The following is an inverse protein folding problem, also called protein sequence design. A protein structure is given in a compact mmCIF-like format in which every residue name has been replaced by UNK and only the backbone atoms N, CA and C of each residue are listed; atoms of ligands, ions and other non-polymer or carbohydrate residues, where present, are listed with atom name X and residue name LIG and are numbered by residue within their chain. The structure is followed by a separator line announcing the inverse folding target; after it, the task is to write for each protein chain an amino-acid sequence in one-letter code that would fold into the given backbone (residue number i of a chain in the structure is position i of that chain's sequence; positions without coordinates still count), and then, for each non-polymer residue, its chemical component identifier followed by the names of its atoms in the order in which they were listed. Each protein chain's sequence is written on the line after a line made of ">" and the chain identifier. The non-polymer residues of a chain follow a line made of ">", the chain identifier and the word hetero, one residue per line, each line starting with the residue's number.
data_IF_237494579428
#
_entry.id   IF_237494579428
#
_cell.length_a   1.000
_cell.length_b   1.000
_cell.length_c   1.000
_cell.angle_alpha   90.00
_cell.angle_beta   90.00
_cell.angle_gamma   90.00
#
_symmetry.space_group_name_H-M   'P 1'
#
loop_
_entity.id
_entity.type
_entity.pdbx_description
1 polymer ?
#
# COMPACT_ATOMS: atom_id res chain seq x y z
N UNK A 1 9.33 -14.32 1.70
CA UNK A 1 9.66 -14.19 -0.15
C UNK A 1 9.96 -13.20 -0.70
N UNK A 2 10.09 -12.75 -1.79
CA UNK A 2 9.85 -11.45 -2.49
C UNK A 2 8.90 -12.22 -3.53
N UNK A 3 7.68 -11.12 -4.19
CA UNK A 3 7.47 -11.76 -5.32
C UNK A 3 7.22 -10.05 -6.03
N UNK A 4 7.30 -10.42 -7.48
CA UNK A 4 6.78 -9.44 -8.47
C UNK A 4 5.35 -9.14 -8.38
N UNK A 5 4.93 -7.69 -7.93
CA UNK A 5 3.59 -7.30 -8.12
C UNK A 5 3.66 -6.16 -9.46
N UNK A 6 2.53 -6.75 -10.61
CA UNK A 6 2.18 -5.66 -11.59
C UNK A 6 1.16 -4.79 -11.32
N UNK A 7 1.37 -3.60 -11.08
CA UNK A 7 0.15 -2.41 -10.45
C UNK A 7 0.09 -1.70 -11.72
N UNK A 8 -0.85 -1.34 -11.93
CA UNK A 8 -1.45 -0.04 -12.97
C UNK A 8 -2.31 0.69 -12.10
N UNK A 9 -2.11 2.12 -12.03
CA UNK A 9 -2.39 3.01 -11.88
C UNK A 9 -3.68 4.19 -12.68
N UNK A 10 -4.55 4.35 -12.06
CA UNK A 10 -5.66 4.94 -13.43
C UNK A 10 -6.09 6.55 -12.47
N UNK A 11 -5.82 7.01 -13.29
CA UNK A 11 -6.26 8.74 -12.70
C UNK A 11 -8.13 9.00 -13.13
N UNK A 12 -8.99 8.54 -12.30
CA UNK A 12 -10.16 8.82 -12.24
C UNK A 12 -10.68 10.29 -13.02
N UNK A 13 -9.48 10.97 -12.86
CA UNK A 13 -9.87 13.35 -13.32
C UNK A 13 -10.98 13.72 -12.62
N UNK A 14 -12.04 13.38 -13.19
CA UNK A 14 -13.29 14.48 -12.53
C UNK A 14 -14.54 13.16 -12.07
N UNK A 15 -13.98 11.93 -12.39
CA UNK A 15 -15.24 10.95 -11.68
C UNK A 15 -15.35 10.79 -10.53
N UNK A 16 -16.18 10.83 -10.02
CA UNK A 16 -16.33 10.84 -8.59
C UNK A 16 -15.95 9.21 -8.01
N UNK A 17 -15.70 8.72 -6.86
CA UNK A 17 -15.24 7.55 -6.41
C UNK A 17 -16.71 6.42 -6.42
N UNK A 18 -17.82 6.94 -6.03
CA UNK A 18 -19.13 6.50 -6.52
C UNK A 18 -19.51 5.66 -7.45
N UNK A 19 -19.21 7.18 -8.70
CA UNK A 19 -19.16 7.28 -10.28
C UNK A 19 -18.39 5.67 -10.79
N UNK A 20 -16.91 5.57 -10.65
CA UNK A 20 -16.52 4.53 -10.76
C UNK A 20 -17.47 3.11 -9.98
N UNK A 21 -17.47 3.13 -9.06
CA UNK A 21 -17.83 1.91 -8.01
C UNK A 21 -19.41 1.78 -8.81
N UNK A 22 -20.09 2.68 -9.18
CA UNK A 22 -21.04 2.30 -9.79
C UNK A 22 -20.87 2.00 -11.32
N UNK A 23 -19.94 1.82 -11.51
CA UNK A 23 -19.93 1.69 -13.41
C UNK A 23 -19.09 0.40 -13.14
N UNK A 24 -18.17 0.18 -12.35
CA UNK A 24 -17.41 -1.02 -11.94
C UNK A 24 -18.81 -2.34 -12.04
N UNK A 25 -19.82 -2.10 -11.15
CA UNK A 25 -21.09 -2.75 -10.55
C UNK A 25 -21.76 -3.07 -12.01
N UNK A 26 -21.72 -2.84 -13.00
CA UNK A 26 -22.39 -2.72 -14.21
C UNK A 26 -21.87 -3.70 -15.47
N UNK A 27 -20.00 -3.94 -15.23
CA UNK A 27 -19.47 -4.71 -16.00
C UNK A 27 -20.09 -5.92 -15.75
N UNK A 28 -20.16 -6.82 -17.05
CA UNK A 28 -20.52 -8.25 -17.39
C UNK A 28 -19.51 -9.30 -16.55
N UNK A 29 -18.04 -8.97 -16.49
CA UNK A 29 -17.12 -9.50 -16.38
C UNK A 29 -16.56 -8.94 -15.16
N UNK A 30 -17.23 -8.07 -13.96
CA UNK A 30 -16.33 -7.61 -13.12
C UNK A 30 -17.57 -7.64 -11.82
N UNK A 31 -17.27 -8.33 -10.62
CA UNK A 31 -17.54 -8.61 -9.27
C UNK A 31 -17.49 -8.09 -8.38
N UNK A 32 -18.18 -7.48 -7.70
CA UNK A 32 -17.66 -6.69 -6.51
C UNK A 32 -17.53 -7.60 -5.42
N UNK A 33 -15.84 -8.07 -4.47
CA UNK A 33 -16.21 -8.69 -3.71
C UNK A 33 -15.97 -8.19 -2.12
N UNK A 34 -15.72 -7.30 -1.67
CA UNK A 34 -15.33 -6.50 -0.83
C UNK A 34 -15.60 -5.33 -0.47
N UNK A 35 -15.44 -4.77 0.73
CA UNK A 35 -14.92 -3.24 1.24
C UNK A 35 -13.80 -3.45 2.12
N UNK A 36 -13.01 -3.01 2.65
CA UNK A 36 -11.87 -3.06 3.37
C UNK A 36 -11.10 -2.05 4.22
N UNK A 37 -10.92 -2.21 5.52
CA UNK A 37 -9.88 -0.58 5.82
C UNK A 37 -8.72 -0.67 5.90
N UNK A 38 -8.29 -0.03 5.11
CA UNK A 38 -6.73 -0.19 4.98
C UNK A 38 -6.09 1.13 6.41
N UNK A 39 -5.44 0.87 7.15
CA UNK A 39 -4.73 1.77 7.89
C UNK A 39 -3.21 1.19 8.22
N UNK A 40 -2.40 2.49 6.69
CA UNK A 40 -1.17 2.78 6.68
C UNK A 40 -0.16 3.38 7.38
N UNK A 41 0.89 3.12 7.78
CA UNK A 41 1.80 4.07 8.56
C UNK A 41 3.37 3.80 7.40
N UNK A 42 3.34 4.88 6.91
CA UNK A 42 4.83 4.85 5.70
C UNK A 42 6.09 5.97 6.76
N UNK A 43 6.90 5.34 6.18
CA UNK A 43 8.19 5.59 7.12
C UNK A 43 9.01 6.19 5.62
N UNK A 44 10.11 6.58 5.99
CA UNK A 44 11.50 7.40 5.58
C UNK A 44 12.17 7.76 6.39
N UNK A 45 13.24 8.24 6.04
CA UNK A 45 14.47 9.05 6.75
C UNK A 45 14.14 10.16 6.30
N UNK A 46 14.62 11.81 7.24
CA UNK A 46 14.15 12.99 6.81
C UNK A 46 15.10 13.64 5.82
N UNK A 47 15.90 12.59 5.05
CA UNK A 47 16.35 13.11 3.92
C UNK A 47 15.36 12.22 2.70
N UNK A 48 14.63 11.65 2.69
CA UNK A 48 13.71 10.73 2.08
C UNK A 48 14.28 9.86 0.64
N UNK A 49 15.36 9.69 1.90
CA UNK A 49 16.42 8.60 1.04
C UNK A 49 15.47 7.43 0.35
N UNK A 50 14.42 6.88 0.52
CA UNK A 50 13.35 5.78 0.48
C UNK A 50 12.79 6.33 -0.96
N UNK A 51 12.02 7.78 -0.73
CA UNK A 51 11.70 8.55 -1.55
C UNK A 51 12.37 8.42 -3.14
N UNK A 52 13.72 9.28 -2.87
CA UNK A 52 14.58 8.94 -3.92
C UNK A 52 14.62 7.86 -4.41
N UNK A 53 14.65 6.63 -3.66
CA UNK A 53 15.62 5.46 -4.32
C UNK A 53 13.99 4.47 -4.84
N UNK A 54 12.74 5.31 -4.85
CA UNK A 54 11.40 5.12 -5.54
C UNK A 54 11.24 3.95 -5.23
N UNK A 55 11.35 3.67 -3.65
CA UNK A 55 11.20 2.57 -2.33
C UNK A 55 10.17 3.11 -1.88
N UNK A 56 9.26 2.22 -0.69
CA UNK A 56 8.56 2.11 0.06
C UNK A 56 8.28 1.40 1.12
N UNK A 57 8.67 1.47 2.40
CA UNK A 57 8.51 1.07 3.86
C UNK A 57 6.90 1.77 4.50
N UNK A 58 6.14 0.37 4.92
CA UNK A 58 4.96 0.27 5.18
C UNK A 58 4.84 -0.48 6.40
N UNK A 59 3.99 -0.23 7.64
CA UNK A 59 3.26 -0.72 7.69
C UNK A 59 1.53 -0.77 7.87
N UNK A 60 0.85 -1.76 7.63
CA UNK A 60 -0.48 -1.69 7.32
C UNK A 60 -1.04 -2.93 8.16
N UNK A 61 -1.97 -2.06 8.82
CA UNK A 61 -3.31 -2.95 9.50
C UNK A 61 -3.92 -3.78 8.48
N UNK A 62 -4.13 -5.36 9.05
CA UNK A 62 -5.11 -6.06 7.93
C UNK A 62 -6.37 -6.28 8.84
N UNK A 63 -7.33 -5.38 8.71
CA UNK A 63 -8.65 -5.60 9.89
C UNK A 63 -9.56 -6.67 9.48
N UNK A 64 -9.37 -7.92 8.54
CA UNK A 64 -9.80 -9.17 8.29
C UNK A 64 -8.76 -10.08 9.09
N UNK A 65 -7.46 -10.16 8.98
CA UNK A 65 -6.37 -10.64 9.66
C UNK A 65 -6.07 -10.68 10.85
N UNK A 66 -7.01 -9.40 11.32
CA UNK A 66 -6.05 -9.10 12.90
C UNK A 66 -5.03 -9.03 12.91
N UNK A 67 -4.10 -8.23 12.08
CA UNK A 67 -2.34 -8.18 11.96
C UNK A 67 -2.21 -7.20 11.52
N UNK A 68 -0.87 -6.60 11.71
CA UNK A 68 0.40 -5.83 10.87
C UNK A 68 0.75 -6.59 10.20
N UNK A 69 1.03 -5.82 8.87
CA UNK A 69 1.80 -6.32 7.87
C UNK A 69 2.95 -5.52 7.80
N UNK A 70 4.35 -5.92 7.65
CA UNK A 70 5.17 -4.69 6.98
C UNK A 70 5.85 -4.96 5.46
N UNK A 71 5.35 -4.22 4.69
CA UNK A 71 6.09 -4.46 3.40
C UNK A 71 7.41 -3.17 2.53
N UNK A 72 8.05 -3.46 2.17
CA UNK A 72 9.12 -3.11 1.38
C UNK A 72 8.54 -3.26 0.13
N UNK A 73 8.71 -1.93 -0.68
CA UNK A 73 8.44 -2.15 -2.27
C UNK A 73 9.86 -1.05 -2.70
N UNK A 74 10.42 -1.67 -3.67
CA UNK A 74 11.45 -0.76 -4.24
C UNK A 74 10.88 -0.76 -5.48
N UNK A 75 12.16 0.14 -6.34
CA UNK A 75 11.79 0.53 -7.97
C UNK A 75 12.00 -0.89 -9.04
N UNK A 76 11.10 -0.65 -9.62
CA UNK A 76 11.06 -1.95 -10.79
C UNK A 76 11.21 -1.11 -12.12
N UNK A 77 11.66 -2.15 -12.92
CA UNK A 77 11.49 -1.57 -14.39
C UNK A 77 10.01 -0.99 -14.86
N UNK A 78 10.47 0.17 -15.25
CA UNK A 78 8.95 0.88 -15.77
C UNK A 78 9.01 0.44 -17.24
N UNK A 79 7.66 0.20 -17.69
CA UNK A 79 7.39 0.04 -19.14
C UNK A 79 6.01 1.10 -19.58
N UNK A 80 5.85 1.89 -19.59
CA UNK A 80 4.58 2.64 -19.91
C UNK A 80 4.06 2.77 -19.06
N UNK A 81 2.90 2.16 -18.64
CA UNK A 81 2.01 2.27 -17.71
C UNK A 81 1.91 1.77 -16.64
N UNK A 82 2.43 0.41 -16.45
CA UNK A 82 2.88 -0.49 -15.99
C UNK A 82 3.98 -0.86 -15.20
N UNK A 83 4.42 -0.62 -13.60
CA UNK A 83 5.29 -1.23 -12.89
C UNK A 83 5.22 -2.26 -12.31
N UNK A 84 6.45 -3.25 -12.56
CA UNK A 84 6.94 -4.14 -11.71
C UNK A 84 7.94 -3.97 -10.73
N UNK A 85 7.66 -3.94 -9.78
CA UNK A 85 8.15 -3.78 -8.19
C UNK A 85 8.60 -5.11 -7.68
N UNK A 86 9.45 -5.10 -7.26
CA UNK A 86 9.79 -5.91 -6.08
C UNK A 86 9.42 -5.84 -4.58
N UNK A 87 8.79 -6.63 -4.14
CA UNK A 87 8.15 -6.63 -2.60
C UNK A 87 8.32 -7.80 -1.57
N UNK A 88 8.30 -7.14 -0.56
CA UNK A 88 8.94 -8.08 0.85
C UNK A 88 7.79 -7.83 1.43
N UNK A 89 6.88 -8.96 2.35
CA UNK A 89 5.74 -8.60 3.13
C UNK A 89 6.11 -9.51 4.30
N UNK A 90 5.77 -9.22 4.98
CA UNK A 90 6.12 -9.83 6.45
C UNK A 90 5.07 -9.22 7.37
N UNK A 91 4.49 -10.98 7.85
CA UNK A 91 3.59 -10.45 8.96
C UNK A 91 4.19 -10.14 10.47
N UNK A 92 3.79 -8.87 11.19
CA UNK A 92 4.14 -8.70 12.66
C UNK A 92 3.96 -9.27 13.59
N UNK A 93 4.80 -10.05 14.69
CA UNK A 93 4.16 -10.36 16.33
C UNK A 93 2.72 -9.40 16.17
N UNK A 94 1.77 -10.31 16.89
CA UNK A 94 0.99 -9.81 17.36
C UNK A 94 1.39 -8.11 19.14
N UNK A 95 0.90 -7.61 18.67
CA UNK A 95 1.12 -6.58 20.19
C UNK A 95 0.34 -6.87 20.48
N UNK A 96 0.63 -6.77 22.39
CA UNK A 96 -0.50 -6.43 23.29
C UNK A 96 -0.91 -5.79 23.75
N UNK A 97 -0.63 -4.57 22.60
CA UNK A 97 -1.00 -2.76 22.71
C UNK A 97 -1.59 -2.38 21.96
N UNK A 98 -2.55 -1.65 22.00
CA UNK A 98 -3.25 -0.82 21.22
C UNK A 98 -2.93 -0.22 20.08
N UNK A 99 -1.46 0.44 20.71
CA UNK A 99 -0.70 1.27 19.78
C UNK A 99 -0.08 0.49 18.43
N UNK A 100 -0.33 0.76 17.57
CA UNK A 100 0.68 0.96 16.28
C UNK A 100 2.02 -0.46 16.34
N UNK A 101 2.77 -0.88 16.03
CA UNK A 101 4.09 -1.54 16.03
C UNK A 101 4.97 -0.86 15.40
N UNK A 102 5.95 -1.33 15.94
CA UNK A 102 7.22 -0.62 15.22
C UNK A 102 7.91 -1.64 14.03
N UNK A 103 8.48 -0.90 12.84
CA UNK A 103 8.68 -1.96 12.39
C UNK A 103 9.84 -2.67 12.50
N UNK A 104 10.55 -4.16 11.81
CA UNK A 104 11.48 -4.59 12.41
C UNK A 104 12.07 -4.82 11.62
N UNK A 105 13.03 -4.97 11.47
CA UNK A 105 14.41 -5.28 10.06
C UNK A 105 14.62 -6.35 10.14
N UNK A 106 14.85 -7.12 11.35
CA UNK A 106 15.15 -8.80 11.19
C UNK A 106 14.23 -9.39 11.11
N UNK A 107 12.99 -9.13 10.67
CA UNK A 107 11.77 -10.02 10.29
C UNK A 107 12.04 -10.13 8.71
N UNK A 108 12.70 -8.75 7.93
CA UNK A 108 12.61 -9.01 6.47
C UNK A 108 13.55 -10.30 5.73
N UNK A 109 13.97 -10.85 4.79
CA UNK A 109 14.42 -11.59 4.36
C UNK A 109 15.61 -10.71 4.04
N UNK A 110 17.02 -11.41 3.61
CA UNK A 110 18.05 -11.14 3.95
C UNK A 110 18.56 -10.25 2.88
N UNK A 111 17.81 -10.08 1.61
CA UNK A 111 18.25 -9.38 0.63
C UNK A 111 17.99 -7.82 1.07
N UNK A 112 16.22 -7.94 1.68
CA UNK A 112 15.80 -6.38 1.94
C UNK A 112 16.05 -5.92 3.46
N UNK A 113 16.72 -6.77 4.53
CA UNK A 113 17.55 -6.69 5.33
C UNK A 113 19.02 -5.43 4.50
N UNK A 114 19.26 -6.43 3.64
CA UNK A 114 20.68 -5.14 3.26
C UNK A 114 20.60 -3.89 2.45
N UNK A 115 19.48 -3.72 1.93
CA UNK A 115 18.82 -2.79 1.34
C UNK A 115 18.42 -1.55 2.44
N UNK A 116 17.82 -1.82 3.63
CA UNK A 116 17.68 -1.35 4.41
C UNK A 116 18.62 -0.70 5.60
N UNK A 117 19.54 -1.77 5.62
CA UNK A 117 20.74 -1.26 6.96
C UNK A 117 21.41 -0.34 6.81
N UNK A 118 21.46 0.43 5.87
CA UNK A 118 22.58 1.61 5.82
C UNK A 118 21.69 2.66 5.91
N UNK A 119 20.49 2.92 6.51
CA UNK A 119 19.09 3.93 6.81
C UNK A 119 18.36 3.80 7.92
N UNK A 120 17.90 2.30 8.48
CA UNK A 120 17.47 1.88 9.10
C UNK A 120 17.31 2.70 10.65
N UNK A 121 18.55 3.16 11.39
CA UNK A 121 18.50 4.04 12.38
C UNK A 121 17.90 5.58 12.09
N UNK A 122 17.73 6.02 11.44
CA UNK A 122 17.00 7.41 10.68
C UNK A 122 15.31 7.24 10.29
N UNK A 123 15.04 6.00 10.19
CA UNK A 123 13.56 5.39 9.58
C UNK A 123 12.79 6.29 10.72
N UNK A 124 11.72 7.08 9.93
CA UNK A 124 11.00 7.60 11.66
C UNK A 124 8.99 7.72 10.45
N UNK A 125 8.24 7.47 11.17
CA UNK A 125 7.05 7.81 10.41
C UNK A 125 7.42 8.98 9.16
N UNK A 126 6.43 9.03 8.31
CA UNK A 126 6.09 9.76 7.29
C UNK A 126 5.16 10.52 7.38
N UNK A 127 4.16 9.63 7.12
CA UNK A 127 2.78 10.53 6.91
C UNK A 127 1.86 8.91 7.54
N UNK A 128 0.36 8.71 7.70
CA UNK A 128 -0.12 7.66 7.62
C UNK A 128 -1.72 7.86 6.60
N UNK A 129 -2.15 6.95 6.15
CA UNK A 129 -3.10 7.39 5.52
C UNK A 129 -4.45 6.13 5.87
N UNK A 130 -5.54 5.81 5.96
CA UNK A 130 -6.80 5.93 6.48
C UNK A 130 -7.66 5.80 5.15
N UNK A 131 -8.42 4.71 4.47
CA UNK A 131 -8.40 4.09 2.92
C UNK A 131 -9.82 3.35 3.42
N UNK A 132 -10.70 3.54 2.83
CA UNK A 132 -11.60 2.68 2.59
C UNK A 132 -11.56 2.02 1.14
N UNK A 133 -10.66 0.63 1.40
CA UNK A 133 -10.80 -0.06 -0.40
C UNK A 133 -12.02 -0.72 -0.73
N UNK A 134 -12.69 -0.80 -1.82
CA UNK A 134 -13.63 -1.26 -2.34
C UNK A 134 -13.01 -2.21 -3.46
N UNK A 135 -13.50 -4.08 -3.64
CA UNK A 135 -12.45 -4.50 -3.71
C UNK A 135 -13.61 -5.36 -5.04
N UNK A 136 -12.71 -5.16 -6.69
CA UNK A 136 -13.65 -5.92 -7.50
C UNK A 136 -12.79 -7.24 -8.28
N UNK A 137 -13.37 -7.97 -8.68
CA UNK A 137 -12.76 -9.17 -9.70
C UNK A 137 -13.01 -8.80 -10.76
N UNK A 138 -12.22 -8.64 -11.68
CA UNK A 138 -12.94 -8.74 -12.80
C UNK A 138 -11.58 -9.46 -14.05
N UNK A 139 -12.70 -10.26 -14.93
CA UNK A 139 -11.81 -11.00 -15.87
C UNK A 139 -12.28 -10.84 -17.20
N UNK A 140 -10.82 -11.12 -17.76
CA UNK A 140 -10.68 -10.99 -19.46
C UNK A 140 -9.40 -11.42 -20.34
N UNK A 141 -9.85 -11.82 -21.00
CA UNK A 141 -9.51 -12.79 -22.13
C UNK A 141 -8.42 -13.59 -21.35
N UNK A 142 -8.95 -14.88 -20.02
CA UNK A 142 -8.65 -15.24 -19.58
C UNK A 142 -7.59 -15.35 -18.65
N UNK A 143 -7.47 -13.67 -18.28
CA UNK A 143 -6.56 -13.20 -17.20
C UNK A 143 -7.78 -12.78 -16.14
N UNK A 144 -7.15 -13.04 -14.81
CA UNK A 144 -7.47 -12.43 -13.55
C UNK A 144 -7.30 -10.64 -13.25
N UNK A 145 -7.97 -9.83 -12.78
CA UNK A 145 -7.28 -8.51 -12.19
C UNK A 145 -8.21 -8.01 -11.26
N UNK A 146 -7.40 -7.65 -10.33
CA UNK A 146 -7.99 -7.08 -8.80
C UNK A 146 -8.08 -5.63 -9.21
N UNK A 147 -8.91 -4.99 -9.40
CA UNK A 147 -9.36 -3.26 -9.53
C UNK A 147 -9.55 -2.88 -7.92
N UNK A 148 -8.91 -2.05 -7.09
CA UNK A 148 -9.25 -1.27 -6.17
C UNK A 148 -9.69 -0.15 -6.01
N UNK A 149 -10.59 0.89 -5.51
CA UNK A 149 -11.19 2.31 -5.33
C UNK A 149 -10.99 2.47 -4.28
N UNK A 150 -9.93 3.24 -3.53
CA UNK A 150 -9.55 3.80 -2.76
C UNK A 150 -9.99 5.34 -2.10
N UNK A 151 -10.32 5.15 -1.12
CA UNK A 151 -11.23 6.59 -0.52
C UNK A 151 -11.05 6.81 1.31
N UNK A 152 -10.26 8.18 0.95
CA UNK A 152 -9.88 8.23 2.51
C UNK A 152 -9.20 9.55 2.09
N UNK A 153 -8.12 9.49 3.78
CA UNK A 153 -7.45 10.57 4.31
C UNK A 153 -6.06 9.98 4.13
N UNK A 154 -4.65 11.17 4.09
CA UNK A 154 -3.66 11.12 3.79
C UNK A 154 -3.41 11.95 5.08
N UNK A 155 -2.41 12.02 6.39
CA UNK A 155 -2.38 12.81 7.30
C UNK A 155 -1.11 12.74 7.47
N UNK A 156 -0.05 13.86 7.63
CA UNK A 156 1.45 13.67 7.67
C UNK A 156 1.55 13.83 9.48
N UNK A 157 3.13 12.96 9.85
CA UNK A 157 3.07 12.30 10.95
C UNK A 157 3.72 13.94 11.79
N UNK A 158 3.51 15.07 11.06
CA UNK A 158 3.81 16.14 12.07
C UNK A 158 3.06 17.31 11.87
N UNK A 159 1.97 17.39 11.13
CA UNK A 159 0.97 17.88 11.11
C UNK A 159 -0.64 17.82 11.33
N UNK A 160 -1.58 18.20 12.54
CA UNK A 160 -2.76 18.50 13.04
C UNK A 160 -3.61 18.49 12.16
N UNK A 161 -3.92 18.81 10.61
CA UNK A 161 -4.57 18.97 9.49
C UNK A 161 -4.67 17.59 8.92
N UNK A 162 -5.38 17.03 8.33
CA UNK A 162 -5.46 15.91 6.94
C UNK A 162 -5.76 16.14 6.01
N UNK A 163 -4.96 16.19 5.16
CA UNK A 163 -5.04 16.58 3.26
C UNK A 163 -6.36 15.54 2.86
N UNK A 164 -7.38 15.36 2.55
CA UNK A 164 -8.55 14.40 1.93
C UNK A 164 -8.02 14.46 0.38
N UNK A 165 -7.89 13.16 0.10
CA UNK A 165 -7.84 13.06 -0.70
C UNK A 165 -8.00 11.83 -1.11
N UNK A 166 -9.18 11.67 -2.43
CA UNK A 166 -9.57 10.37 -3.46
C UNK A 166 -8.82 9.95 -4.31
N UNK A 167 -8.79 9.00 -4.80
CA UNK A 167 -7.79 8.46 -5.30
C UNK A 167 -8.74 7.55 -6.26
#
# INVERSE_FOLDING_TARGET
>A
MSHIEYEIALDLGQTCPNEAFAWLSQLSNCTYVRTTQLLNIYFDTPNHDLKRAKAALRLRYDTQANCWLQTLKTAGQQSNSMSARQEWEVTLPASNNDAPPTWQLELFAADAQAYLAPIADKMQPLFHTDFKRDIFEYQHDGNHYEWAIDRGEIRSAHEEHPARISI
#
